data_IF_887589972064
#
_entry.id   IF_887589972064
#
_cell.length_a   1.000
_cell.length_b   1.000
_cell.length_c   1.000
_cell.angle_alpha   90.00
_cell.angle_beta   90.00
_cell.angle_gamma   90.00
#
_symmetry.space_group_name_H-M   'P 1'
#
loop_
_entity.id
_entity.type
_entity.pdbx_description
1 polymer ?
#
# COMPACT_ATOMS: atom_id res chain seq x y z
N UNK A 1 14.64 -28.13 -3.17
CA UNK A 1 13.96 -28.21 -1.75
C UNK A 1 13.53 -27.01 -1.07
N UNK A 2 14.38 -26.12 -0.88
CA UNK A 2 13.21 -24.97 -0.38
C UNK A 2 11.78 -24.06 -0.98
N UNK A 3 12.08 -24.23 -1.99
CA UNK A 3 11.06 -23.65 -3.14
C UNK A 3 9.72 -24.38 -2.87
N UNK A 4 9.90 -25.84 -3.11
CA UNK A 4 8.74 -26.51 -2.88
C UNK A 4 8.46 -26.48 -1.09
N UNK A 5 8.88 -25.99 -0.08
CA UNK A 5 8.34 -26.07 1.29
C UNK A 5 7.85 -24.73 1.65
N UNK A 6 8.41 -23.52 1.06
CA UNK A 6 7.68 -22.60 0.40
C UNK A 6 6.07 -22.40 0.20
N UNK A 7 6.10 -23.09 -0.87
CA UNK A 7 4.52 -23.56 -1.78
C UNK A 7 3.70 -23.81 -0.79
N UNK A 8 4.09 -25.20 -0.25
CA UNK A 8 3.29 -25.79 0.98
C UNK A 8 3.18 -25.07 2.19
N UNK A 9 3.89 -24.40 2.64
CA UNK A 9 3.26 -23.51 3.37
C UNK A 9 2.34 -22.30 3.35
N UNK A 10 2.67 -21.81 1.95
CA UNK A 10 1.54 -20.65 1.44
C UNK A 10 0.07 -21.30 1.62
N UNK A 11 0.45 -22.87 0.83
CA UNK A 11 -1.12 -23.52 0.09
C UNK A 11 -1.98 -23.93 1.90
N UNK A 12 -1.09 -24.23 3.17
CA UNK A 12 -1.85 -25.01 4.25
C UNK A 12 -2.47 -23.38 4.61
N UNK A 13 -1.59 -22.54 4.97
CA UNK A 13 -1.87 -21.16 5.68
C UNK A 13 -3.75 -20.64 4.65
N UNK A 14 -3.22 -21.02 3.19
CA UNK A 14 -4.78 -20.74 2.59
C UNK A 14 -5.98 -21.16 2.94
N UNK A 15 -5.53 -22.71 3.87
CA UNK A 15 -6.92 -23.53 3.58
C UNK A 15 -7.81 -23.60 5.26
N UNK A 16 -6.94 -22.88 5.81
CA UNK A 16 -7.82 -22.59 7.43
C UNK A 16 -8.71 -21.69 7.48
N UNK A 17 -8.71 -20.69 6.76
CA UNK A 17 -10.18 -19.54 6.83
C UNK A 17 -11.10 -20.05 6.46
N UNK A 18 -11.77 -20.34 7.73
CA UNK A 18 -13.17 -20.77 7.94
C UNK A 18 -13.98 -19.59 7.92
N UNK A 19 -14.77 -18.96 6.87
CA UNK A 19 -15.48 -18.58 6.60
C UNK A 19 -16.66 -18.50 7.50
N UNK A 20 -16.73 -17.60 8.51
CA UNK A 20 -18.03 -17.13 9.11
C UNK A 20 -18.47 -16.09 8.85
N UNK A 21 -19.82 -15.84 8.41
CA UNK A 21 -20.49 -14.39 8.09
C UNK A 21 -21.10 -14.22 8.83
N UNK A 22 -21.49 -12.91 9.32
CA UNK A 22 -21.78 -12.21 10.38
C UNK A 22 -21.15 -11.63 11.62
N UNK A 23 -20.23 -12.06 11.81
CA UNK A 23 -19.44 -11.48 13.39
C UNK A 23 -18.04 -10.51 13.01
N UNK A 24 -17.74 -10.69 11.64
CA UNK A 24 -16.46 -10.87 11.63
C UNK A 24 -15.46 -9.23 11.04
N UNK A 25 -16.98 -8.46 10.87
CA UNK A 25 -16.63 -6.99 10.94
C UNK A 25 -16.06 -6.04 12.32
N UNK A 26 -16.44 -6.76 12.96
CA UNK A 26 -16.64 -6.20 14.86
C UNK A 26 -15.24 -6.71 15.08
N UNK A 27 -14.65 -7.65 14.62
CA UNK A 27 -13.46 -8.43 15.04
C UNK A 27 -12.46 -8.05 14.16
N UNK A 28 -12.58 -7.46 12.73
CA UNK A 28 -11.36 -6.98 12.29
C UNK A 28 -11.10 -5.37 12.67
N UNK A 29 -12.34 -4.34 12.75
CA UNK A 29 -12.08 -4.02 14.04
C UNK A 29 -11.54 -3.67 14.90
N UNK A 30 -11.77 -4.26 16.03
CA UNK A 30 -11.08 -4.94 17.15
C UNK A 30 -9.72 -4.85 17.10
N UNK A 31 -9.49 -5.50 16.03
CA UNK A 31 -8.01 -6.45 15.59
C UNK A 31 -7.25 -5.67 14.93
N UNK A 32 -7.83 -4.62 14.29
CA UNK A 32 -7.02 -3.46 13.44
C UNK A 32 -6.89 -2.22 14.07
N UNK A 33 -7.57 -2.03 15.45
CA UNK A 33 -7.58 -1.00 16.26
C UNK A 33 -5.85 -0.36 16.31
N UNK A 34 -5.79 0.93 15.67
CA UNK A 34 -4.33 1.25 16.25
C UNK A 34 -3.87 1.00 17.05
N UNK A 35 -5.00 1.41 18.69
CA UNK A 35 -4.85 1.59 20.01
C UNK A 35 -3.76 0.19 20.31
N UNK A 36 -4.40 -0.70 19.89
CA UNK A 36 -3.82 -2.41 20.44
C UNK A 36 -2.34 -3.04 19.33
N UNK A 37 -1.80 -1.51 18.57
CA UNK A 37 -0.51 -2.19 18.25
C UNK A 37 0.26 -2.00 18.59
N UNK A 38 1.34 -2.96 19.51
CA UNK A 38 2.35 -2.84 20.29
C UNK A 38 3.54 -2.51 19.71
N UNK A 39 4.31 -1.51 19.99
CA UNK A 39 5.60 -1.35 19.58
C UNK A 39 6.21 -2.04 20.30
N UNK A 40 6.56 -2.80 19.90
CA UNK A 40 8.06 -4.37 20.51
C UNK A 40 8.95 -3.72 20.19
N UNK A 41 9.66 -2.63 19.59
CA UNK A 41 10.83 -2.36 19.29
C UNK A 41 11.39 -0.95 19.07
N UNK A 42 11.10 -0.66 20.21
CA UNK A 42 10.61 0.85 20.02
C UNK A 42 11.77 1.81 20.07
N UNK A 43 12.98 1.61 20.87
CA UNK A 43 14.68 2.21 20.82
C UNK A 43 15.03 1.44 19.03
N UNK A 44 15.01 0.12 18.68
CA UNK A 44 15.53 -0.18 17.44
C UNK A 44 14.39 0.84 16.54
N UNK A 45 13.06 0.96 16.51
CA UNK A 45 12.16 1.42 15.38
C UNK A 45 12.47 3.29 15.69
N UNK A 46 12.99 3.81 16.63
CA UNK A 46 12.97 4.82 16.83
C UNK A 46 14.73 5.51 15.87
N UNK A 47 15.87 4.71 16.42
CA UNK A 47 16.58 4.39 15.61
C UNK A 47 16.85 4.68 14.16
N UNK A 48 16.01 3.46 13.88
CA UNK A 48 15.46 3.13 12.33
C UNK A 48 14.85 4.49 11.82
N UNK A 49 14.01 4.95 12.22
CA UNK A 49 13.21 6.15 12.07
C UNK A 49 14.22 7.39 11.74
N UNK A 50 15.16 7.23 12.86
CA UNK A 50 16.09 8.66 12.18
C UNK A 50 17.28 8.56 11.63
N UNK A 51 17.35 7.26 11.26
CA UNK A 51 18.14 7.00 10.02
C UNK A 51 17.40 7.35 8.72
N UNK A 52 16.01 6.73 8.46
CA UNK A 52 14.73 7.14 7.49
C UNK A 52 14.94 9.20 7.43
N UNK A 53 14.65 9.45 8.33
CA UNK A 53 14.95 10.99 7.87
C UNK A 53 16.08 11.61 7.55
N UNK A 54 17.13 10.91 8.45
CA UNK A 54 18.95 11.39 7.57
C UNK A 54 18.60 11.16 6.36
N UNK A 55 18.63 10.01 5.69
CA UNK A 55 18.17 10.13 4.28
C UNK A 55 17.22 10.44 3.85
N UNK A 56 16.30 10.72 4.19
CA UNK A 56 15.36 11.57 3.08
C UNK A 56 15.63 13.06 3.35
N UNK A 57 15.82 13.84 4.38
CA UNK A 57 16.87 15.39 4.18
C UNK A 57 17.72 15.20 3.05
N UNK A 58 18.76 14.13 3.67
CA UNK A 58 19.80 14.26 2.21
C UNK A 58 19.99 13.84 0.98
N UNK A 59 19.19 13.06 0.67
CA UNK A 59 18.97 12.19 -0.66
C UNK A 59 17.21 12.51 -1.07
N UNK A 60 16.06 11.87 -0.51
CA UNK A 60 14.74 11.61 -0.98
C UNK A 60 14.03 13.00 -1.21
N UNK A 61 14.31 14.29 -0.36
CA UNK A 61 13.75 15.42 -0.23
C UNK A 61 14.24 16.40 -1.21
N UNK A 62 15.25 16.04 -1.12
CA UNK A 62 16.29 17.06 -2.98
C UNK A 62 15.86 16.68 -3.89
N UNK A 63 15.98 15.03 -4.15
CA UNK A 63 15.25 14.46 -5.12
C UNK A 63 13.76 14.58 -5.59
N UNK A 64 13.11 14.53 -4.61
CA UNK A 64 11.44 14.89 -4.74
C UNK A 64 11.43 16.68 -5.20
N UNK A 65 12.04 16.89 -4.58
CA UNK A 65 11.96 18.77 -5.27
C UNK A 65 12.73 18.90 -6.31
N UNK A 66 13.48 18.59 -6.64
CA UNK A 66 14.44 17.87 -7.84
C UNK A 66 13.13 17.98 -8.85
N UNK A 67 12.42 17.04 -8.71
CA UNK A 67 11.44 16.59 -9.81
C UNK A 67 10.35 17.23 -9.61
N UNK A 68 9.57 17.88 -8.42
CA UNK A 68 8.42 18.67 -8.77
C UNK A 68 8.94 20.31 -9.29
N UNK A 69 10.29 20.44 -9.90
CA UNK A 69 10.45 21.02 -11.46
C UNK A 69 9.66 21.05 -12.39
N UNK A 70 9.87 19.52 -12.96
CA UNK A 70 8.72 19.04 -13.84
C UNK A 70 7.33 19.49 -14.49
N UNK A 71 6.86 20.14 -15.25
CA UNK A 71 5.61 20.13 -15.65
C UNK A 71 4.16 19.47 -14.48
N UNK A 72 3.56 20.01 -14.12
CA UNK A 72 2.59 19.43 -13.31
C UNK A 72 1.81 17.70 -14.63
N UNK A 73 1.55 18.17 -15.87
CA UNK A 73 0.83 17.19 -16.98
C UNK A 73 2.57 15.86 -16.75
N UNK A 74 3.36 16.17 -16.80
CA UNK A 74 4.46 15.11 -16.76
C UNK A 74 4.71 14.57 -15.37
N UNK A 75 4.68 15.25 -14.10
CA UNK A 75 4.12 14.17 -13.00
C UNK A 75 3.35 13.76 -13.10
N UNK A 76 2.27 14.15 -13.40
CA UNK A 76 0.66 13.17 -13.48
C UNK A 76 0.79 12.05 -14.61
N UNK A 77 1.27 12.14 -15.11
CA UNK A 77 2.13 11.14 -16.36
C UNK A 77 2.61 9.98 -15.92
N UNK A 78 3.57 10.24 -14.94
CA UNK A 78 4.47 9.38 -14.10
C UNK A 78 3.60 8.68 -13.35
N UNK A 79 2.99 9.18 -12.35
CA UNK A 79 1.73 8.85 -11.48
C UNK A 79 1.04 7.63 -11.77
N UNK A 80 0.68 8.04 -12.92
CA UNK A 80 -0.27 7.00 -13.98
C UNK A 80 0.12 6.41 -14.09
N UNK A 81 0.95 6.41 -14.70
CA UNK A 81 2.01 4.88 -15.17
C UNK A 81 2.14 3.92 -14.33
N UNK A 82 2.97 4.57 -13.16
CA UNK A 82 3.30 3.55 -11.98
C UNK A 82 2.07 3.14 -11.35
N UNK A 83 0.76 3.67 -11.09
CA UNK A 83 -0.82 3.40 -10.82
C UNK A 83 -0.60 2.11 -11.80
N UNK A 84 -0.66 1.98 -12.97
CA UNK A 84 -1.32 0.95 -13.92
C UNK A 84 0.01 -0.07 -13.66
N UNK A 85 1.07 0.37 -13.34
CA UNK A 85 1.55 -0.91 -13.05
C UNK A 85 1.70 -1.69 -12.11
N UNK A 86 1.10 -0.67 -10.98
CA UNK A 86 1.12 -1.05 -9.75
C UNK A 86 -0.54 -2.21 -9.90
N UNK A 87 -1.32 -2.10 -10.96
CA UNK A 87 -2.54 -3.44 -10.59
C UNK A 87 -2.13 -4.71 -11.02
N UNK A 88 -0.83 -4.75 -11.61
CA UNK A 88 -0.27 -6.13 -11.48
C UNK A 88 -0.45 -6.61 -9.91
N UNK A 89 -0.24 -6.24 -9.28
CA UNK A 89 -0.32 -6.37 -7.75
C UNK A 89 -1.42 -6.08 -7.24
N UNK A 90 -2.34 -5.10 -7.63
CA UNK A 90 -3.51 -5.05 -6.76
C UNK A 90 -4.66 -5.94 -7.43
N UNK A 91 -4.79 -6.22 -8.48
CA UNK A 91 -5.69 -7.12 -9.33
C UNK A 91 -6.07 -8.38 -8.49
N UNK A 92 -4.66 -9.24 -8.20
CA UNK A 92 -4.74 -10.58 -7.76
C UNK A 92 -4.81 -10.33 -6.29
N UNK A 93 -4.57 -9.14 -5.67
CA UNK A 93 -4.73 -8.45 -4.21
C UNK A 93 -6.75 -8.49 -3.53
N UNK A 94 -7.51 -7.89 -4.72
CA UNK A 94 -8.70 -8.10 -4.73
C UNK A 94 -9.02 -9.60 -5.11
N UNK A 95 -8.70 -9.85 -5.92
CA UNK A 95 -9.34 -11.72 -5.85
C UNK A 95 -8.74 -12.25 -4.54
N UNK A 96 -7.90 -11.74 -3.81
CA UNK A 96 -7.54 -12.36 -2.41
C UNK A 96 -8.42 -11.86 -1.61
N UNK A 97 -9.04 -10.81 -1.82
CA UNK A 97 -9.61 -10.07 -0.60
C UNK A 97 -11.51 -10.31 -0.85
N UNK A 98 -11.62 -11.17 -2.23
CA UNK A 98 -12.95 -11.65 -2.71
C UNK A 98 -13.41 -10.52 -3.24
N UNK A 99 -12.86 -9.31 -3.29
CA UNK A 99 -13.24 -8.57 -3.99
C UNK A 99 -13.53 -8.52 -5.60
N UNK A 100 -14.06 -9.15 -5.92
CA UNK A 100 -14.01 -9.60 -7.52
C UNK A 100 -14.93 -8.58 -8.50
N UNK A 101 -15.41 -7.68 -7.74
CA UNK A 101 -16.12 -6.65 -8.60
C UNK A 101 -14.92 -5.61 -8.86
N UNK A 102 -14.47 -5.17 -8.06
CA UNK A 102 -12.82 -4.15 -7.85
C UNK A 102 -11.88 -4.97 -8.91
N UNK A 103 -11.57 -6.07 -8.87
CA UNK A 103 -10.94 -7.05 -9.41
C UNK A 103 -10.98 -6.42 -10.90
N UNK A 104 -12.26 -7.19 -11.58
CA UNK A 104 -12.87 -6.70 -12.91
C UNK A 104 -12.53 -5.13 -13.19
N UNK A 105 -12.73 -4.25 -12.30
CA UNK A 105 -12.35 -2.79 -12.59
C UNK A 105 -11.26 -2.44 -12.76
N UNK A 106 -10.58 -2.76 -11.99
CA UNK A 106 -8.87 -2.96 -12.03
C UNK A 106 -8.25 -3.50 -12.99
N UNK A 107 -8.57 -4.65 -13.74
CA UNK A 107 -8.60 -4.92 -14.50
C UNK A 107 -9.07 -4.28 -15.87
N UNK A 108 -9.96 -4.12 -16.45
CA UNK A 108 -10.04 -3.09 -17.33
C UNK A 108 -9.96 -1.82 -17.39
N UNK A 109 -9.64 -1.79 -15.99
CA UNK A 109 -8.44 -0.01 -15.92
C UNK A 109 -7.12 -0.37 -16.48
N UNK A 110 -6.48 -1.40 -16.15
CA UNK A 110 -4.89 -1.65 -16.64
C UNK A 110 -5.09 -1.55 -18.30
N UNK A 111 -5.76 -2.69 -18.69
CA UNK A 111 -6.28 -2.82 -20.10
C UNK A 111 -6.32 -1.36 -20.71
N UNK A 112 -7.37 -0.53 -20.24
CA UNK A 112 -7.88 0.49 -21.05
C UNK A 112 -6.39 1.76 -21.18
N UNK A 113 -5.91 1.74 -20.04
CA UNK A 113 -5.04 2.57 -19.75
C UNK A 113 -3.40 2.22 -20.27
N UNK A 114 -3.28 0.84 -20.45
CA UNK A 114 -1.44 0.37 -21.17
C UNK A 114 -2.53 0.41 -22.51
N UNK A 115 -3.26 0.32 -23.11
CA UNK A 115 -3.49 0.30 -24.23
C UNK A 115 -3.74 1.88 -25.37
N UNK A 116 -5.15 2.41 -24.41
CA UNK A 116 -5.22 3.72 -25.39
C UNK A 116 -4.75 4.81 -24.14
N UNK A 117 -4.47 4.59 -22.90
CA UNK A 117 -3.76 5.95 -22.16
C UNK A 117 -2.29 5.70 -22.65
N UNK A 118 -1.55 4.75 -23.57
CA UNK A 118 -0.23 4.37 -23.70
C UNK A 118 0.68 3.85 -22.70
N UNK A 119 0.81 2.89 -22.15
CA UNK A 119 1.21 2.32 -21.24
C UNK A 119 1.11 3.34 -19.72
N UNK A 120 -0.51 3.43 -19.56
CA UNK A 120 -1.07 4.45 -18.18
C UNK A 120 -0.49 5.83 -18.11
N UNK A 121 0.10 6.53 -19.06
CA UNK A 121 0.61 7.75 -19.10
C UNK A 121 -0.86 8.46 -19.02
N UNK A 122 -1.84 8.02 -19.47
CA UNK A 122 -2.99 9.00 -19.73
C UNK A 122 -3.90 8.11 -18.91
N UNK A 123 -4.81 8.42 -17.54
CA UNK A 123 -5.60 7.67 -17.19
C UNK A 123 -7.18 7.84 -18.02
N UNK A 124 -7.21 7.05 -18.94
CA UNK A 124 -8.17 7.19 -19.96
C UNK A 124 -10.03 6.35 -19.37
N UNK A 125 -9.59 5.52 -18.55
CA UNK A 125 -10.02 4.77 -17.62
C UNK A 125 -11.10 5.80 -17.04
N UNK A 126 -10.40 6.61 -16.20
CA UNK A 126 -11.37 7.30 -15.32
C UNK A 126 -12.28 8.21 -15.71
N UNK A 127 -11.84 8.94 -17.03
CA UNK A 127 -12.10 9.51 -18.20
C UNK A 127 -13.58 8.68 -18.53
N UNK A 128 -13.72 7.81 -18.85
CA UNK A 128 -15.16 6.67 -19.31
C UNK A 128 -15.35 6.30 -18.19
N UNK A 129 -15.22 6.84 -17.09
CA UNK A 129 -16.36 6.47 -15.84
C UNK A 129 -16.05 5.38 -14.97
N UNK A 130 -14.71 4.38 -14.89
CA UNK A 130 -14.27 3.79 -13.90
C UNK A 130 -13.59 4.51 -12.62
N UNK A 131 -14.39 3.86 -11.17
CA UNK A 131 -13.77 4.29 -10.28
C UNK A 131 -12.30 4.78 -9.86
N UNK A 132 -11.90 5.84 -8.87
CA UNK A 132 -10.47 6.12 -9.26
C UNK A 132 -9.96 4.98 -8.64
N UNK A 133 -8.33 4.30 -8.55
CA UNK A 133 -7.79 3.89 -8.73
C UNK A 133 -7.58 3.45 -7.08
N UNK A 134 -7.64 2.39 -6.40
CA UNK A 134 -7.23 1.86 -4.96
C UNK A 134 -5.97 1.37 -5.21
N UNK A 135 -4.76 1.07 -4.56
CA UNK A 135 -3.69 0.37 -4.63
C UNK A 135 -3.73 -0.67 -3.12
N UNK A 136 -3.69 -1.92 -4.02
CA UNK A 136 -4.11 -2.89 -2.71
C UNK A 136 -2.88 -3.88 -2.85
N UNK A 137 -2.27 -4.14 -1.35
CA UNK A 137 -1.15 -4.79 -1.04
C UNK A 137 -1.53 -6.53 -0.33
N UNK A 138 -0.40 -7.42 -0.35
CA UNK A 138 -0.57 -8.30 0.49
C UNK A 138 -1.03 -8.39 2.29
N UNK A 139 -0.02 -7.37 2.34
CA UNK A 139 -0.74 -7.01 3.88
C UNK A 139 -2.03 -6.62 4.35
N UNK A 140 -2.41 -5.71 2.86
CA UNK A 140 -4.02 -5.44 3.67
C UNK A 140 -4.46 -6.74 3.07
N UNK A 141 -4.31 -7.72 1.90
CA UNK A 141 -5.38 -9.05 1.71
C UNK A 141 -5.43 -9.90 3.05
N UNK A 142 -4.04 -10.04 3.91
CA UNK A 142 -3.95 -10.71 4.68
C UNK A 142 -4.38 -10.03 6.30
N UNK A 143 -4.40 -8.99 6.24
CA UNK A 143 -5.27 -8.05 7.00
C UNK A 143 -6.76 -8.12 7.23
N UNK A 144 -7.38 -8.35 5.72
CA UNK A 144 -8.99 -8.68 5.16
C UNK A 144 -9.24 -10.04 5.49
N UNK A 145 -8.31 -10.89 5.44
CA UNK A 145 -8.34 -12.13 5.74
C UNK A 145 -8.50 -12.58 7.65
N UNK A 146 -7.83 -11.52 8.01
CA UNK A 146 -8.03 -11.43 9.85
C UNK A 146 -6.76 -11.79 10.22
N UNK A 147 -5.95 -11.54 9.60
CA UNK A 147 -4.29 -11.43 10.22
C UNK A 147 -4.38 -10.21 10.73
N UNK A 148 -3.98 -10.03 12.16
CA UNK A 148 -3.83 -8.74 12.61
C UNK A 148 -2.45 -8.43 12.71
N UNK A 149 -2.33 -7.03 13.32
CA UNK A 149 -1.04 -6.26 12.57
C UNK A 149 0.37 -6.67 13.06
N UNK A 150 0.47 -7.47 14.33
CA UNK A 150 1.51 -7.69 15.28
C UNK A 150 2.12 -6.74 15.65
N UNK A 151 3.70 -6.81 15.83
CA UNK A 151 3.88 -5.31 16.55
C UNK A 151 3.97 -4.11 15.16
N UNK A 152 4.70 -2.85 15.78
CA UNK A 152 4.94 -2.01 14.58
C UNK A 152 6.04 -2.37 14.32
N UNK A 153 6.56 -1.88 13.41
CA UNK A 153 7.71 -1.87 12.86
C UNK A 153 8.32 -0.48 11.70
N UNK A 154 9.57 -0.22 12.13
CA UNK A 154 10.16 0.75 11.01
C UNK A 154 11.46 0.54 10.33
N UNK A 155 10.77 -0.18 8.45
CA UNK A 155 12.09 -0.48 7.83
C UNK A 155 13.10 0.49 7.31
N UNK A 156 14.35 0.34 7.23
CA UNK A 156 14.82 0.64 6.49
C UNK A 156 14.88 1.39 5.29
N UNK A 157 14.94 2.53 5.22
CA UNK A 157 14.51 3.40 3.51
C UNK A 157 12.83 3.13 3.29
N UNK A 158 12.10 1.84 3.73
CA UNK A 158 11.07 1.67 3.39
C UNK A 158 9.76 2.11 4.40
N UNK A 159 10.72 2.75 5.29
CA UNK A 159 9.35 3.68 6.55
C UNK A 159 8.76 2.57 7.67
N UNK A 160 7.23 3.47 8.36
CA UNK A 160 6.40 2.88 8.82
C UNK A 160 6.09 1.35 8.10
N UNK A 161 5.75 0.36 9.17
CA UNK A 161 5.22 -1.05 8.71
C UNK A 161 4.52 -2.12 9.72
N UNK A 162 4.28 -3.06 9.91
CA UNK A 162 3.71 -3.80 10.73
C UNK A 162 4.65 -5.76 10.25
N UNK A 163 4.39 -5.75 11.66
CA UNK A 163 5.06 -7.89 10.87
C UNK A 163 3.81 -8.20 10.16
N UNK A 164 3.02 -8.36 10.13
CA UNK A 164 1.69 -8.00 8.73
C UNK A 164 2.32 -7.44 7.70
N UNK A 165 2.63 -6.48 7.63
CA UNK A 165 2.89 -5.83 6.68
C UNK A 165 4.16 -5.95 5.56
N UNK A 166 5.05 -6.19 7.07
CA UNK A 166 6.36 -6.72 6.01
C UNK A 166 6.38 -7.86 5.96
N UNK A 167 5.34 -9.42 6.32
CA UNK A 167 5.26 -10.37 5.86
C UNK A 167 4.68 -10.04 4.23
N UNK A 168 3.48 -9.46 3.88
CA UNK A 168 3.15 -8.96 2.76
C UNK A 168 3.99 -8.90 1.40
N UNK A 169 5.18 -7.41 2.28
CA UNK A 169 5.86 -6.89 1.74
C UNK A 169 6.94 -8.13 1.20
N UNK A 170 6.91 -9.34 1.87
CA UNK A 170 8.24 -10.39 1.44
C UNK A 170 7.29 -11.14 0.35
N UNK A 171 6.02 -11.46 0.58
CA UNK A 171 5.14 -12.17 -0.78
C UNK A 171 5.59 -11.42 -2.19
N UNK A 172 5.75 -10.31 -2.03
CA UNK A 172 6.37 -9.49 -3.67
C UNK A 172 7.38 -10.15 -4.02
N UNK A 173 8.24 -10.48 -3.17
CA UNK A 173 9.83 -10.30 -3.72
C UNK A 173 9.88 -12.01 -3.91
N UNK A 174 8.81 -12.89 -2.98
CA UNK A 174 8.92 -14.35 -3.16
C UNK A 174 8.37 -14.96 -4.78
N UNK A 175 7.92 -13.67 -5.33
CA UNK A 175 7.01 -13.78 -6.61
C UNK A 175 5.30 -13.46 -6.50
N UNK A 176 5.38 -12.89 -5.58
CA UNK A 176 3.78 -12.27 -5.60
C UNK A 176 3.63 -10.75 -6.31
N UNK A 177 4.87 -10.59 -6.98
CA UNK A 177 5.05 -9.15 -7.93
C UNK A 177 5.44 -9.82 -9.27
N UNK A 178 4.07 -9.44 -10.45
CA UNK A 178 4.19 -10.30 -11.73
C UNK A 178 4.71 -9.22 -12.52
N UNK A 179 5.54 -8.27 -11.88
CA UNK A 179 6.10 -7.12 -12.75
C UNK A 179 8.09 -7.19 -12.19
N UNK A 180 8.11 -8.15 -11.05
CA UNK A 180 9.66 -8.48 -10.55
C UNK A 180 9.53 -9.99 -11.15
N UNK A 181 8.46 -10.74 -11.29
CA UNK A 181 8.93 -11.76 -12.16
C UNK A 181 9.34 -11.71 -13.60
N UNK A 182 8.78 -10.74 -14.18
CA UNK A 182 8.92 -10.45 -15.50
C UNK A 182 10.38 -10.02 -15.45
N UNK A 183 10.57 -8.58 -14.97
CA UNK A 183 12.33 -8.04 -15.39
C UNK A 183 12.97 -8.63 -14.67
N UNK A 184 13.04 -8.97 -13.44
CA UNK A 184 14.27 -9.22 -12.70
C UNK A 184 14.10 -10.74 -12.74
N UNK A 185 13.45 -11.93 -12.41
CA UNK A 185 13.53 -13.17 -12.09
C UNK A 185 13.36 -14.20 -14.11
N UNK A 186 13.18 -13.26 -14.92
CA UNK A 186 12.66 -14.12 -15.98
C UNK A 186 13.81 -13.80 -16.94
N UNK A 187 14.44 -12.54 -16.96
CA UNK A 187 15.59 -11.75 -17.58
C UNK A 187 14.72 -11.94 -19.29
N UNK A 188 13.57 -11.07 -19.44
CA UNK A 188 13.17 -10.93 -20.74
C UNK A 188 14.07 -9.97 -21.67
N UNK A 189 13.91 -10.19 -22.84
CA UNK A 189 14.28 -9.18 -24.18
C UNK A 189 14.23 -7.43 -23.71
N UNK A 190 13.04 -7.54 -23.18
CA UNK A 190 11.93 -6.54 -23.26
C UNK A 190 12.56 -5.60 -21.41
N UNK A 191 12.39 -6.16 -20.86
CA UNK A 191 12.54 -5.84 -19.61
C UNK A 191 13.86 -6.54 -18.56
N UNK A 192 14.11 -5.53 -17.98
CA UNK A 192 15.14 -6.13 -17.02
C UNK A 192 15.47 -5.19 -15.56
N UNK A 193 15.80 -5.63 -14.66
CA UNK A 193 15.82 -5.60 -13.36
C UNK A 193 16.27 -4.03 -13.24
N UNK A 194 16.87 -2.86 -13.92
CA UNK A 194 16.95 -1.57 -14.11
C UNK A 194 15.66 -1.28 -13.98
N UNK A 195 14.68 -1.66 -15.17
CA UNK A 195 13.69 -1.30 -15.24
C UNK A 195 12.29 -1.67 -13.93
N UNK A 196 12.70 -2.68 -13.09
CA UNK A 196 12.13 -3.33 -11.78
C UNK A 196 12.49 -2.01 -10.82
N UNK A 197 13.69 -1.70 -10.19
CA UNK A 197 14.63 -0.73 -9.48
C UNK A 197 13.56 0.75 -9.80
N UNK A 198 14.22 0.77 -11.08
CA UNK A 198 13.98 2.78 -11.19
C UNK A 198 12.41 2.71 -11.43
N UNK A 199 11.47 1.88 -11.75
CA UNK A 199 9.80 2.17 -11.41
C UNK A 199 9.22 2.18 -10.09
N UNK A 200 10.57 1.28 -8.90
CA UNK A 200 10.30 1.56 -7.84
C UNK A 200 10.44 2.55 -7.24
N UNK A 201 11.88 2.88 -7.36
CA UNK A 201 12.36 4.19 -7.24
C UNK A 201 11.99 5.61 -7.48
N UNK A 202 10.68 5.38 -8.25
CA UNK A 202 10.26 6.91 -9.20
C UNK A 202 8.73 6.92 -8.13
N UNK A 203 8.25 5.58 -7.89
CA UNK A 203 6.72 5.44 -6.91
C UNK A 203 6.98 6.08 -5.84
N UNK A 204 8.25 6.20 -5.21
CA UNK A 204 8.86 6.77 -3.91
C UNK A 204 8.78 7.90 -3.89
N UNK A 205 9.82 8.32 -5.35
CA UNK A 205 10.24 9.96 -5.32
C UNK A 205 8.90 10.42 -5.26
N UNK A 206 8.11 9.72 -6.58
CA UNK A 206 6.72 10.55 -6.78
C UNK A 206 5.66 10.60 -5.65
N UNK A 207 5.85 9.35 -4.53
CA UNK A 207 5.17 9.91 -3.16
C UNK A 207 5.75 10.79 -2.49
N UNK A 208 7.02 10.91 -2.69
CA UNK A 208 7.27 12.19 -1.88
C UNK A 208 7.39 13.52 -2.15
N UNK A 209 7.24 13.41 -3.21
CA UNK A 209 7.21 14.86 -3.85
C UNK A 209 5.69 15.30 -3.84
N UNK A 210 4.36 14.20 -3.84
CA UNK A 210 3.11 14.67 -3.68
C UNK A 210 3.13 15.35 -2.24
N UNK A 211 3.98 14.68 -1.18
CA UNK A 211 3.51 14.91 0.23
C UNK A 211 4.67 15.46 0.94
N UNK A 212 5.41 16.47 -0.01
CA UNK A 212 6.36 17.39 1.09
C UNK A 212 5.99 17.94 2.00
N UNK A 213 4.69 19.09 1.53
CA UNK A 213 4.00 20.02 2.49
C UNK A 213 3.86 19.30 3.76
N UNK A 214 2.54 18.15 3.53
CA UNK A 214 2.36 17.05 4.65
C UNK A 214 3.38 16.56 5.51
N UNK A 215 4.56 16.42 4.83
CA UNK A 215 5.52 15.71 5.87
C UNK A 215 6.33 16.87 6.73
N UNK A 216 6.47 18.20 5.87
CA UNK A 216 7.43 19.21 6.26
C UNK A 216 6.19 19.88 7.44
N UNK A 217 4.73 19.55 7.80
CA UNK A 217 3.87 20.56 8.05
C UNK A 217 3.57 19.44 9.68
N UNK A 218 3.73 18.26 9.20
CA UNK A 218 3.62 16.58 10.36
C UNK A 218 4.92 17.09 11.14
N UNK A 219 6.47 17.40 10.34
CA UNK A 219 7.39 17.30 11.46
C UNK A 219 7.76 18.75 12.19
N UNK A 220 7.32 20.05 11.86
CA UNK A 220 7.46 21.05 12.16
C UNK A 220 5.99 20.86 13.53
N UNK A 221 4.84 20.66 13.52
CA UNK A 221 4.44 20.80 14.44
C UNK A 221 3.80 19.49 15.72
N UNK A 222 4.65 18.39 14.94
CA UNK A 222 4.74 17.29 15.70
C UNK A 222 5.13 17.60 17.15
N UNK A 223 4.75 16.76 18.77
CA UNK A 223 5.54 16.77 19.56
C UNK A 223 6.24 15.54 19.62
N UNK A 224 5.73 14.73 19.24
CA UNK A 224 6.80 13.23 18.41
C UNK A 224 6.75 13.19 17.21
N UNK A 225 7.52 13.46 16.37
CA UNK A 225 7.46 13.58 14.99
C UNK A 225 7.12 11.48 14.76
N UNK A 226 7.73 10.75 15.49
CA UNK A 226 7.91 9.28 15.43
C UNK A 226 6.56 8.96 15.38
N UNK A 227 5.82 9.15 16.83
CA UNK A 227 4.72 9.07 16.99
C UNK A 227 2.97 9.17 16.54
N UNK A 228 3.87 9.91 15.59
CA UNK A 228 2.42 10.99 14.96
C UNK A 228 2.77 10.19 13.75
N UNK A 229 4.21 9.84 12.69
CA UNK A 229 3.70 9.43 11.82
C UNK A 229 3.43 7.29 11.96
N UNK A 230 3.85 7.06 13.18
CA UNK A 230 3.23 5.57 13.62
C UNK A 230 1.52 5.68 13.57
N UNK A 231 1.26 6.30 13.83
CA UNK A 231 -0.46 6.60 14.84
C UNK A 231 -1.05 7.22 12.93
N UNK A 232 -0.65 7.66 11.93
CA UNK A 232 -0.85 8.02 11.07
C UNK A 232 -1.04 6.90 10.02
N UNK A 233 0.02 6.04 10.02
CA UNK A 233 0.50 4.42 9.40
C UNK A 233 -1.01 3.76 9.78
N UNK A 234 -0.55 3.49 10.91
CA UNK A 234 -1.87 2.46 11.62
C UNK A 234 -2.98 2.76 11.29
N UNK A 235 -3.25 4.17 11.18
CA UNK A 235 -4.92 4.03 10.87
C UNK A 235 -5.11 4.57 9.51
N UNK A 236 -4.52 4.97 8.65
CA UNK A 236 -4.37 4.83 6.71
C UNK A 236 -4.90 3.39 6.35
N UNK A 237 -3.76 2.39 7.26
CA UNK A 237 -4.05 1.09 7.18
C UNK A 237 -5.14 0.12 7.42
N UNK A 238 -5.54 0.59 8.62
CA UNK A 238 -7.10 0.46 9.45
C UNK A 238 -8.15 0.88 8.31
N UNK A 239 -8.12 2.05 7.91
CA UNK A 239 -9.01 2.29 6.82
C UNK A 239 -8.87 1.69 5.35
N UNK A 240 -7.82 1.36 5.14
CA UNK A 240 -7.65 0.94 3.81
C UNK A 240 -8.32 -0.67 3.87
N UNK A 241 -7.88 -1.69 5.17
CA UNK A 241 -8.31 -2.88 5.62
C UNK A 241 -9.97 -3.35 5.75
N UNK A 242 -10.50 -1.78 6.17
CA UNK A 242 -12.25 -1.82 6.23
C UNK A 242 -12.29 -1.46 4.67
N UNK A 243 -12.20 -0.49 4.10
CA UNK A 243 -12.70 -0.57 2.63
C UNK A 243 -13.12 -1.67 1.79
N UNK A 244 -12.29 -2.26 2.11
CA UNK A 244 -12.02 -3.67 1.30
C UNK A 244 -13.02 -4.45 1.42
N UNK A 245 -13.98 -4.34 2.80
CA UNK A 245 -14.66 -5.00 2.65
C UNK A 245 -16.34 -4.36 3.10
N UNK A 246 -16.12 -2.95 2.78
CA UNK A 246 -17.61 -2.66 2.58
C UNK A 246 -18.27 -1.79 3.50
N UNK A 247 -17.06 -2.11 4.73
CA UNK A 247 -17.37 -1.77 6.27
C UNK A 247 -18.09 -0.31 6.57
N UNK A 248 -16.90 0.59 5.55
CA UNK A 248 -16.86 2.41 5.75
C UNK A 248 -18.45 3.13 5.20
N UNK A 249 -19.16 2.19 4.15
CA UNK A 249 -20.37 3.22 3.54
C UNK A 249 -21.68 3.04 4.66
N UNK A 250 -21.46 2.38 6.12
CA UNK A 250 -22.74 2.35 7.69
C UNK A 250 -22.18 3.02 8.15
N UNK A 251 -21.01 4.11 8.60
CA UNK A 251 -20.28 4.70 9.64
C UNK A 251 -20.47 6.03 9.14
N UNK A 252 -21.50 6.67 7.90
CA UNK A 252 -20.81 7.95 7.65
C UNK A 252 -22.16 9.20 7.88
N UNK A 253 -23.39 8.57 8.68
CA UNK A 253 -24.65 9.46 8.59
C UNK A 253 -25.29 9.22 9.66
N UNK A 254 -25.52 8.34 10.70
CA UNK A 254 -26.03 8.03 11.93
C UNK A 254 -24.86 8.61 13.01
N UNK A 255 -24.18 8.76 13.43
CA UNK A 255 -23.07 8.87 14.18
C UNK A 255 -22.76 10.61 15.17
N UNK A 256 -23.38 11.11 13.95
CA UNK A 256 -23.02 12.68 13.74
C UNK A 256 -24.46 13.53 14.34
N UNK A 257 -25.41 12.79 14.49
CA UNK A 257 -26.67 13.49 14.64
C UNK A 257 -27.07 12.98 16.10
N UNK A 258 -26.19 12.49 16.76
CA UNK A 258 -26.65 12.43 18.12
C UNK A 258 -25.96 13.27 19.30
N UNK A 259 -24.83 13.97 18.47
CA UNK A 259 -23.63 14.89 18.96
C UNK A 259 -24.58 15.99 19.52
N UNK A 260 -25.36 16.83 18.30
CA UNK A 260 -26.55 17.45 18.56
C UNK A 260 -27.24 17.98 19.36
N UNK A 261 -27.67 16.82 20.55
CA UNK A 261 -28.93 16.89 20.37
C UNK A 261 -28.70 16.54 22.63
N UNK A 262 -27.77 16.37 23.07
CA UNK A 262 -27.43 16.71 24.60
C UNK A 262 -26.74 17.84 24.64
#
# INVERSE_FOLDING_TARGET
MMKKIAIILITTLALTVNTHAGSDGELLLKKNDPSNVKDCFEGLNRATFALNQTLDGILFEPVAKAYRVLPSPVRTGVGNSLNNLSNLVTIPNNILQGDFKEAGINTGRFAINTTLGILGIFDVATQMGFSEYVKEDYGQSLGSSGVGPGCYLVLPVLGPSTIRDTAGSVINIFGGDPWYNVSVKNDTRYFNEKDYYISRSSDGINFRAKNIEAFDNLEENAIDFYASVKSLYLQDRKQKILNTKGVVDTMNDSDWEEIEEN
#
